data_IF_857499975221
#
_entry.id   IF_857499975221
#
_cell.length_a   1.000
_cell.length_b   1.000
_cell.length_c   1.000
_cell.angle_alpha   90.00
_cell.angle_beta   90.00
_cell.angle_gamma   90.00
#
_symmetry.space_group_name_H-M   'P 1'
#
loop_
_entity.id
_entity.type
_entity.pdbx_description
1 polymer ?
#
# COMPACT_ATOMS: atom_id res chain seq x y z
N UNK A 1 4.60 -6.88 6.68
CA UNK A 1 3.51 -6.18 5.41
C UNK A 1 3.17 -6.49 4.53
N UNK A 2 1.98 -6.80 3.46
CA UNK A 2 1.99 -7.54 2.14
C UNK A 2 2.05 -6.06 1.06
N UNK A 3 2.55 -6.35 0.39
CA UNK A 3 2.66 -5.09 -1.17
C UNK A 3 2.39 -6.07 -2.13
N UNK A 4 1.38 -5.01 -3.41
CA UNK A 4 1.14 -5.18 -4.65
C UNK A 4 1.86 -4.14 -5.47
N UNK A 5 2.07 -4.20 -6.82
CA UNK A 5 2.31 -3.38 -7.37
C UNK A 5 0.73 -3.30 -8.03
N UNK A 6 0.38 -1.86 -8.18
CA UNK A 6 -1.12 -1.47 -8.97
C UNK A 6 -0.95 -1.42 -10.29
N UNK A 7 -0.04 -1.80 -11.09
CA UNK A 7 0.44 -1.19 -12.80
C UNK A 7 0.52 0.03 -13.48
N UNK A 8 2.02 0.47 -13.10
CA UNK A 8 2.34 1.35 -13.72
C UNK A 8 4.17 0.76 -14.26
N UNK A 9 4.35 0.43 -15.36
CA UNK A 9 6.16 0.50 -15.46
C UNK A 9 6.41 1.55 -15.79
N UNK A 10 5.94 2.69 -15.80
CA UNK A 10 6.91 4.31 -15.67
C UNK A 10 6.38 4.82 -14.30
N UNK A 11 7.70 5.17 -14.24
CA UNK A 11 8.11 6.25 -12.65
C UNK A 11 6.71 7.65 -12.82
N UNK A 12 6.51 8.21 -11.32
CA UNK A 12 6.66 6.84 -10.20
C UNK A 12 5.84 5.78 -10.47
N UNK A 13 6.02 4.63 -10.02
CA UNK A 13 5.40 3.62 -10.32
C UNK A 13 3.95 3.76 -8.62
N UNK A 14 3.61 3.19 -8.65
CA UNK A 14 2.46 2.65 -7.15
C UNK A 14 2.44 1.61 -6.73
N UNK A 15 1.99 1.46 -5.29
CA UNK A 15 2.64 0.59 -4.90
C UNK A 15 0.95 -0.16 -3.66
N UNK A 16 0.46 -1.04 -3.79
CA UNK A 16 -0.37 -1.16 -2.48
C UNK A 16 -0.35 -1.82 -1.22
N UNK A 17 0.41 -0.96 -0.33
CA UNK A 17 0.53 -1.45 1.04
C UNK A 17 0.01 -2.21 2.06
N UNK A 18 -0.40 -2.99 2.47
CA UNK A 18 -1.05 -3.65 3.82
C UNK A 18 -0.63 -3.76 4.71
N UNK A 19 -1.14 -3.30 6.05
CA UNK A 19 -0.50 -3.42 7.59
C UNK A 19 -1.28 -2.79 8.40
N UNK A 20 -0.25 -3.16 9.67
CA UNK A 20 -1.73 -2.61 11.03
C UNK A 20 -0.46 -1.90 11.63
N UNK A 21 -2.34 -0.79 12.10
CA UNK A 21 -1.29 0.42 12.57
C UNK A 21 -1.17 -0.16 14.21
N UNK A 22 -0.79 1.15 14.89
CA UNK A 22 -0.65 0.66 16.50
C UNK A 22 -2.10 0.52 17.17
N UNK A 23 -2.95 0.47 16.57
CA UNK A 23 -4.06 -0.20 17.55
C UNK A 23 -4.46 -1.67 16.58
N UNK A 24 -3.86 -2.29 15.87
CA UNK A 24 -4.25 -2.98 15.05
C UNK A 24 -5.51 -3.03 14.22
N UNK A 25 -5.55 -2.15 13.87
CA UNK A 25 -6.30 -1.71 12.33
C UNK A 25 -5.52 -2.33 10.95
N UNK A 26 -6.22 -3.09 10.22
CA UNK A 26 -5.81 -2.94 8.94
C UNK A 26 -5.98 -2.42 8.23
N UNK A 27 -4.84 -1.31 7.62
CA UNK A 27 -4.71 0.34 7.09
C UNK A 27 -4.03 -0.45 5.23
N UNK A 28 -5.41 0.07 4.39
CA UNK A 28 -4.60 0.06 2.75
C UNK A 28 -4.00 1.60 2.40
N UNK A 29 -2.54 1.54 1.94
CA UNK A 29 -1.95 2.24 2.21
C UNK A 29 -1.24 2.24 0.60
N UNK A 30 -1.41 3.54 0.11
CA UNK A 30 -0.51 4.43 -1.41
C UNK A 30 0.37 5.09 -1.64
N UNK A 31 1.66 3.94 -1.65
CA UNK A 31 2.75 4.51 -1.87
C UNK A 31 3.28 4.76 -3.09
N UNK A 32 3.90 6.34 -3.89
CA UNK A 32 4.36 6.19 -4.70
C UNK A 32 6.48 5.79 -4.50
N UNK A 33 6.66 5.36 -5.30
CA UNK A 33 7.71 4.82 -5.65
C UNK A 33 8.54 5.25 -6.48
N UNK A 34 9.37 6.49 -6.53
CA UNK A 34 10.54 7.37 -7.50
C UNK A 34 11.59 6.25 -8.32
N UNK A 35 11.97 6.54 -9.48
CA UNK A 35 13.32 6.34 -9.68
C UNK A 35 14.55 6.27 -8.93
N UNK A 36 14.75 7.55 -8.41
CA UNK A 36 16.00 7.44 -7.05
C UNK A 36 15.37 6.72 -6.10
N UNK A 37 14.20 5.89 -5.49
CA UNK A 37 14.16 5.30 -4.47
C UNK A 37 13.27 6.03 -3.19
N UNK A 38 12.81 6.98 -3.43
CA UNK A 38 12.36 7.77 -2.67
C UNK A 38 11.03 7.22 -2.56
N UNK A 39 10.17 7.23 -1.51
CA UNK A 39 8.73 7.03 -1.49
C UNK A 39 7.96 8.17 -0.56
N UNK A 40 6.73 8.13 -1.40
CA UNK A 40 5.57 9.08 -1.24
C UNK A 40 4.27 8.63 -0.70
N UNK A 41 4.08 8.61 0.41
CA UNK A 41 2.08 8.14 1.16
C UNK A 41 1.25 8.89 0.27
N UNK A 42 0.61 8.63 -0.17
CA UNK A 42 -0.35 9.31 -1.22
C UNK A 42 -2.08 9.35 -0.63
N UNK A 43 -2.11 7.70 -0.04
CA UNK A 43 -3.05 7.62 0.38
C UNK A 43 -3.20 6.59 1.26
N UNK A 44 -3.85 6.78 2.24
CA UNK A 44 -3.71 5.37 4.23
C UNK A 44 -5.06 5.50 4.57
N UNK A 45 -6.29 5.24 4.34
CA UNK A 45 -7.59 4.18 5.15
C UNK A 45 -7.28 3.08 5.71
N UNK A 46 -8.25 2.66 6.92
CA UNK A 46 -8.95 1.50 6.60
C UNK A 46 -9.26 0.59 5.74
N UNK A 47 -8.79 -0.49 5.62
CA UNK A 47 -8.45 -1.54 4.22
C UNK A 47 -10.20 -1.69 3.90
N UNK A 48 -10.25 -2.05 2.63
CA UNK A 48 -11.31 -2.13 1.99
C UNK A 48 -11.86 -3.52 2.51
N UNK A 49 -12.71 -4.15 2.54
CA UNK A 49 -13.56 -5.50 3.41
C UNK A 49 -12.52 -6.22 2.50
N UNK A 50 -12.63 -6.49 0.86
CA UNK A 50 -11.65 -7.29 0.38
C UNK A 50 -10.24 -7.51 0.33
N UNK A 51 -9.53 -6.90 1.10
CA UNK A 51 -8.25 -7.15 2.05
C UNK A 51 -8.14 -7.99 2.63
N UNK A 52 -9.46 -8.25 3.80
CA UNK A 52 -9.54 -8.88 4.77
C UNK A 52 -9.19 -10.70 4.68
N UNK A 53 -9.21 -11.11 3.62
CA UNK A 53 -9.34 -12.33 3.00
C UNK A 53 -7.90 -12.59 2.46
N UNK A 54 -7.23 -11.30 2.16
CA UNK A 54 -5.70 -12.50 2.05
C UNK A 54 -4.75 -12.07 3.36
N UNK A 55 -5.41 -11.83 4.38
CA UNK A 55 -4.64 -12.00 5.45
C UNK A 55 -4.88 -13.85 6.20
N UNK A 56 -3.50 -14.01 6.90
CA UNK A 56 -3.44 -15.91 6.90
C UNK A 56 -4.17 -15.77 8.36
#
# INVERSE_FOLDING_TARGET
>A
MWIEPLEDEEWPHRELRLGFDTQARLLETVVLIFSSGEEMVIHAMPARRQYWDLLP
#
